data_IF_525955467646
#
_entry.id   IF_525955467646
#
_cell.length_a   1.000
_cell.length_b   1.000
_cell.length_c   1.000
_cell.angle_alpha   90.00
_cell.angle_beta   90.00
_cell.angle_gamma   90.00
#
_symmetry.space_group_name_H-M   'P 1'
#
loop_
_entity.id
_entity.type
_entity.pdbx_description
1 polymer ?
#
# COMPACT_ATOMS: atom_id res chain seq x y z
N UNK A 1 -7.31 -1.46 3.07
CA UNK A 1 -7.01 -0.30 3.24
C UNK A 1 -7.57 -0.01 2.15
N UNK A 2 -8.06 1.34 1.50
CA UNK A 2 -7.85 1.65 0.17
C UNK A 2 -7.72 3.57 -0.07
N UNK A 3 -7.24 3.94 -0.96
CA UNK A 3 -7.11 5.46 -1.02
C UNK A 3 -7.48 5.95 -2.44
N UNK A 4 -7.53 6.82 -2.88
CA UNK A 4 -8.23 8.06 -3.37
C UNK A 4 -7.16 8.87 -3.78
N UNK A 5 -7.19 9.15 -5.33
CA UNK A 5 -6.36 10.50 -5.84
C UNK A 5 -7.09 11.24 -5.59
N UNK A 6 -6.74 12.56 -5.69
CA UNK A 6 -7.35 13.73 -5.69
C UNK A 6 -8.14 14.33 -6.53
N UNK A 7 -7.35 14.03 -7.81
CA UNK A 7 -8.59 14.28 -9.31
C UNK A 7 -9.59 13.12 -9.13
N UNK A 8 -10.11 12.31 -8.04
CA UNK A 8 -10.83 11.61 -7.94
C UNK A 8 -11.07 10.20 -9.20
N UNK A 9 -10.22 9.96 -9.91
CA UNK A 9 -9.71 9.25 -10.47
C UNK A 9 -9.33 7.57 -11.01
N UNK A 10 -8.74 7.79 -9.76
CA UNK A 10 -8.18 6.33 -9.43
C UNK A 10 -8.49 6.25 -7.71
N UNK A 11 -8.60 4.67 -7.49
CA UNK A 11 -8.64 3.80 -6.23
C UNK A 11 -7.44 3.10 -6.29
N UNK A 12 -6.80 2.99 -5.33
CA UNK A 12 -5.96 2.17 -5.11
C UNK A 12 -5.90 1.47 -3.43
N UNK A 13 -5.83 -0.17 -3.78
CA UNK A 13 -6.35 -0.40 -2.47
C UNK A 13 -5.50 -2.16 -2.23
N UNK A 14 -4.98 -1.84 -1.15
CA UNK A 14 -4.21 -3.18 -0.57
C UNK A 14 -4.76 -4.29 -0.48
N UNK A 15 -5.23 -5.42 -0.78
CA UNK A 15 -5.06 -7.16 -0.47
C UNK A 15 -4.37 -8.02 0.29
N UNK A 16 -4.47 -8.17 1.52
CA UNK A 16 -3.71 -9.38 1.57
C UNK A 16 -4.79 -10.93 1.71
N UNK A 17 -4.47 -10.83 0.40
CA UNK A 17 -5.32 -12.64 0.26
C UNK A 17 -4.52 -13.69 1.06
N UNK A 18 -5.51 -13.20 2.85
CA UNK A 18 -5.65 -14.08 4.00
C UNK A 18 -6.84 -14.85 3.67
N UNK A 19 -6.35 -16.41 3.23
CA UNK A 19 -7.70 -16.71 3.04
C UNK A 19 -8.78 -17.09 4.34
N UNK A 20 -10.29 -17.04 3.59
CA UNK A 20 -11.02 -17.15 4.91
C UNK A 20 -10.99 -17.48 6.17
N UNK A 21 -10.36 -16.15 7.14
CA UNK A 21 -10.63 -16.33 8.44
C UNK A 21 -9.91 -16.45 9.16
N UNK A 22 -9.74 -15.87 10.30
CA UNK A 22 -8.73 -15.86 11.48
C UNK A 22 -7.59 -15.60 11.08
N UNK A 23 -6.99 -14.87 12.42
CA UNK A 23 -5.56 -14.41 12.69
C UNK A 23 -4.64 -15.72 11.79
N UNK A 24 -3.60 -15.80 10.73
CA UNK A 24 -2.84 -15.91 9.99
C UNK A 24 -1.27 -15.96 10.46
N UNK A 25 -0.63 -16.37 11.28
CA UNK A 25 0.75 -16.36 11.51
C UNK A 25 1.46 -17.19 10.72
N UNK A 26 2.58 -16.55 10.56
CA UNK A 26 3.40 -16.98 9.49
C UNK A 26 3.91 -17.94 9.30
N UNK A 27 3.59 -18.48 7.74
CA UNK A 27 3.81 -19.92 7.23
C UNK A 27 5.32 -20.22 7.27
N UNK A 28 6.18 -21.05 7.44
CA UNK A 28 7.60 -20.72 7.44
C UNK A 28 8.07 -20.71 6.49
N UNK A 29 8.70 -19.67 6.47
CA UNK A 29 9.59 -19.48 5.03
C UNK A 29 9.22 -18.80 3.88
N UNK A 30 8.05 -17.74 3.81
CA UNK A 30 7.38 -16.85 2.47
C UNK A 30 7.09 -15.64 3.05
N UNK A 31 7.68 -14.73 2.40
CA UNK A 31 7.55 -13.69 2.75
C UNK A 31 6.28 -12.87 2.62
N UNK A 32 4.95 -12.29 3.17
CA UNK A 32 3.87 -12.38 2.98
C UNK A 32 3.63 -10.94 1.80
N UNK A 33 2.53 -12.07 1.18
CA UNK A 33 2.18 -10.89 -0.57
C UNK A 33 1.80 -10.10 -0.68
N UNK A 34 1.30 -8.79 -0.49
CA UNK A 34 0.94 -7.50 -0.73
C UNK A 34 0.62 -7.36 -1.97
N UNK A 35 -1.12 -7.52 -2.43
CA UNK A 35 -1.47 -7.05 -3.70
C UNK A 35 -2.25 -5.56 -3.60
N UNK A 36 -1.22 -5.26 -5.24
CA UNK A 36 -1.99 -3.54 -4.71
C UNK A 36 -3.03 -3.68 -6.44
N UNK A 37 -3.51 -3.16 -5.82
CA UNK A 37 -4.63 -3.10 -7.15
C UNK A 37 -5.30 -1.62 -7.25
N UNK A 38 -5.13 -1.12 -8.38
CA UNK A 38 -5.77 0.16 -9.23
C UNK A 38 -6.92 -0.03 -9.72
N UNK A 39 -8.13 0.79 -9.33
CA UNK A 39 -9.35 1.04 -10.26
C UNK A 39 -9.39 2.86 -10.86
N UNK A 40 -10.47 2.31 -12.06
CA UNK A 40 -10.36 3.73 -12.40
C UNK A 40 -11.62 3.67 -12.11
N UNK A 41 -12.47 5.07 -11.44
CA UNK A 41 -13.05 5.75 -10.75
C UNK A 41 -14.06 6.17 -11.57
N UNK A 42 -14.00 5.96 -12.80
CA UNK A 42 -14.71 6.59 -14.16
C UNK A 42 -16.20 5.44 -14.24
N UNK A 43 -15.38 4.21 -14.48
CA UNK A 43 -16.01 3.29 -15.31
C UNK A 43 -15.52 2.30 -14.23
N UNK A 44 -15.00 2.13 -13.08
CA UNK A 44 -15.06 0.65 -12.17
C UNK A 44 -13.88 -0.56 -12.48
N UNK A 45 -13.52 0.09 -13.69
CA UNK A 45 -12.68 -1.19 -14.20
C UNK A 45 -11.18 -1.31 -13.52
N UNK A 46 -10.45 -2.43 -13.53
CA UNK A 46 -9.09 -3.02 -13.02
C UNK A 46 -7.91 -2.27 -13.91
N UNK A 47 -7.34 -1.45 -13.59
CA UNK A 47 -6.42 -0.80 -14.19
C UNK A 47 -5.31 -1.39 -13.93
N UNK A 48 -4.82 -1.45 -13.26
CA UNK A 48 -3.80 -2.31 -12.61
C UNK A 48 -4.04 -3.83 -11.88
N UNK A 49 -2.91 -4.37 -11.47
CA UNK A 49 -2.48 -5.35 -10.55
C UNK A 49 -1.12 -6.38 -10.48
N UNK A 50 -0.76 -5.61 -9.09
CA UNK A 50 0.31 -6.20 -8.72
C UNK A 50 0.98 -6.88 -7.55
N UNK A 51 1.79 -7.99 -8.10
CA UNK A 51 1.97 -8.75 -6.35
C UNK A 51 3.28 -7.94 -6.49
N UNK A 52 3.38 -8.03 -5.27
CA UNK A 52 5.11 -7.62 -4.18
C UNK A 52 5.05 -8.28 -3.04
N UNK A 53 6.51 -8.79 -2.71
CA UNK A 53 7.39 -9.08 -1.99
C UNK A 53 6.90 -8.24 -0.28
N UNK A 54 5.89 -8.60 0.24
CA UNK A 54 5.93 -7.97 1.16
C UNK A 54 6.61 -8.13 2.45
N UNK A 55 7.81 -7.35 2.90
CA UNK A 55 8.36 -7.19 4.07
C UNK A 55 6.92 -7.32 5.32
N UNK A 56 7.75 -8.22 5.93
CA UNK A 56 6.93 -8.31 7.69
C UNK A 56 6.75 -6.79 8.19
N UNK A 57 4.98 -6.36 8.75
CA UNK A 57 5.28 -5.21 9.08
C UNK A 57 4.94 -3.96 8.05
N UNK A 58 5.05 -3.98 6.84
CA UNK A 58 4.42 -3.31 5.82
C UNK A 58 3.10 -2.72 5.59
N UNK A 59 2.25 -1.94 5.68
CA UNK A 59 1.36 -1.38 5.37
C UNK A 59 0.88 -0.25 4.66
N UNK A 60 0.18 -0.18 3.86
CA UNK A 60 -0.34 0.73 3.05
C UNK A 60 -0.29 2.22 3.65
N UNK A 61 0.41 3.20 4.32
CA UNK A 61 -0.19 4.55 4.66
C UNK A 61 -0.36 5.16 3.96
N UNK A 62 0.03 5.53 2.98
CA UNK A 62 -1.01 6.49 1.66
C UNK A 62 -0.13 6.92 0.16
N UNK A 63 -1.31 7.57 -0.46
CA UNK A 63 -0.80 7.50 -1.64
C UNK A 63 -0.30 9.16 -2.30
N UNK A 64 0.08 9.22 -3.32
CA UNK A 64 0.41 10.91 -3.61
C UNK A 64 -0.68 11.50 -4.34
N UNK A 65 -0.98 13.09 -4.32
CA UNK A 65 -2.65 13.04 -4.66
C UNK A 65 -2.58 12.82 -5.99
N UNK A 66 -1.94 12.54 -6.62
CA UNK A 66 -1.23 12.52 -7.96
C UNK A 66 -1.82 11.06 -8.78
N UNK A 67 -1.56 9.80 -7.61
CA UNK A 67 -1.24 8.38 -7.07
C UNK A 67 -0.04 7.79 -8.36
N UNK A 68 0.64 9.07 -8.30
CA UNK A 68 2.08 8.63 -9.11
C UNK A 68 2.68 7.78 -8.00
N UNK A 69 2.35 8.14 -6.84
CA UNK A 69 3.73 7.14 -5.57
C UNK A 69 2.99 6.37 -4.91
N UNK A 70 3.07 5.59 -3.85
CA UNK A 70 2.14 4.89 -2.80
C UNK A 70 3.46 4.12 -2.11
N UNK A 71 2.78 4.76 -0.43
CA UNK A 71 3.64 4.76 0.48
C UNK A 71 3.33 3.40 1.71
N UNK A 72 4.62 2.87 1.80
CA UNK A 72 4.41 1.58 3.29
C UNK A 72 5.18 2.03 3.96
N UNK A 73 4.19 2.74 5.15
CA UNK A 73 5.25 2.07 6.22
C UNK A 73 5.23 1.01 7.19
N UNK A 74 6.29 0.74 7.99
CA UNK A 74 6.87 -0.73 8.27
C UNK A 74 8.02 -1.06 9.46
N UNK A 75 7.70 -1.36 10.27
CA UNK A 75 8.80 -1.84 11.68
C UNK A 75 9.39 -1.05 12.31
N UNK A 76 8.45 0.37 12.39
CA UNK A 76 8.76 1.42 13.27
C UNK A 76 9.94 2.29 12.30
N UNK A 77 10.35 2.20 11.10
CA UNK A 77 11.47 3.05 10.72
C UNK A 77 11.99 3.16 9.33
N UNK A 78 10.85 2.19 8.81
CA UNK A 78 11.02 2.01 7.13
C UNK A 78 10.09 2.83 6.48
N UNK A 79 10.10 3.18 5.51
CA UNK A 79 9.24 3.92 4.37
C UNK A 79 9.46 3.47 2.89
N UNK A 80 8.98 2.44 3.04
CA UNK A 80 8.66 1.86 0.94
C UNK A 80 7.95 2.49 0.24
N UNK A 81 8.64 2.81 -1.02
CA UNK A 81 8.36 3.83 -1.83
C UNK A 81 8.38 3.44 -3.35
N UNK A 82 6.87 3.36 -3.97
CA UNK A 82 6.61 2.41 -5.06
C UNK A 82 6.00 3.85 -6.04
N UNK A 83 6.03 3.56 -7.29
CA UNK A 83 5.66 4.55 -8.22
C UNK A 83 3.85 3.63 -8.45
N UNK A 84 3.25 4.07 -9.23
CA UNK A 84 1.73 4.33 -9.76
C UNK A 84 1.69 3.64 -10.41
N UNK A 85 2.89 2.63 -11.03
CA UNK A 85 2.61 1.13 -11.99
C UNK A 85 3.11 0.35 -11.17
N UNK A 86 3.50 0.23 -9.71
CA UNK A 86 3.77 -0.70 -8.90
C UNK A 86 4.97 -0.78 -9.22
N UNK A 87 5.93 -0.36 -9.15
CA UNK A 87 7.39 -0.67 -9.20
C UNK A 87 7.79 -0.22 -8.17
N UNK A 88 9.17 -1.21 -7.51
CA UNK A 88 9.53 -0.22 -6.25
C UNK A 88 10.44 0.81 -6.94
N UNK A 89 10.54 1.71 -6.06
CA UNK A 89 11.51 2.89 -6.72
C UNK A 89 12.58 2.90 -4.97
N UNK A 90 12.61 2.85 -4.04
CA UNK A 90 13.28 2.62 -2.78
C UNK A 90 12.79 2.58 -1.45
N UNK A 91 13.70 2.45 -0.51
CA UNK A 91 13.85 2.23 1.11
C UNK A 91 14.24 3.82 1.42
N UNK A 92 13.44 4.04 2.10
CA UNK A 92 14.02 5.27 3.21
C UNK A 92 14.03 4.54 4.46
N UNK A 93 14.76 4.98 5.18
CA UNK A 93 15.00 4.61 6.81
C UNK A 93 14.91 6.07 7.18
N UNK A 94 14.26 6.04 8.28
CA UNK A 94 13.78 7.00 9.29
C UNK A 94 14.04 7.13 11.09
N UNK A 95 15.02 8.20 10.94
CA UNK A 95 15.26 7.88 12.51
C UNK A 95 13.85 7.71 13.31
N UNK A 96 13.77 7.24 14.79
CA UNK A 96 12.78 6.94 15.44
C UNK A 96 11.85 5.84 15.29
N UNK A 97 10.32 5.77 15.89
CA UNK A 97 9.29 4.92 15.30
C UNK A 97 8.24 5.86 14.40
N UNK A 98 7.96 5.12 13.39
CA UNK A 98 7.07 5.66 12.11
C UNK A 98 5.34 5.06 12.97
N UNK A 99 4.62 5.67 13.72
CA UNK A 99 3.59 5.67 14.04
C UNK A 99 2.87 6.05 12.40
N UNK A 100 1.70 5.70 11.69
CA UNK A 100 1.23 5.48 10.98
C UNK A 100 -0.36 5.79 10.90
N UNK A 101 -0.93 7.51 11.60
CA UNK A 101 -1.93 7.83 11.61
C UNK A 101 -2.42 8.70 10.51
N UNK A 102 -3.37 8.38 9.77
CA UNK A 102 -4.39 9.17 8.63
C UNK A 102 -5.01 10.51 9.50
N UNK A 103 -4.28 11.42 8.64
CA UNK A 103 -4.74 12.80 8.89
C UNK A 103 -5.66 13.39 7.89
N UNK A 104 -7.11 13.57 7.63
CA UNK A 104 -7.42 14.28 6.49
C UNK A 104 -7.84 15.60 7.13
N UNK A 105 -7.84 16.57 5.86
CA UNK A 105 -7.33 17.81 5.96
C UNK A 105 -8.39 18.29 4.87
N UNK A 106 -10.07 18.38 5.49
CA UNK A 106 -10.73 19.33 3.81
C UNK A 106 -10.46 20.79 4.36
N UNK A 107 -10.24 21.24 3.02
CA UNK A 107 -10.36 22.61 3.04
C UNK A 107 -11.70 23.03 2.03
#
# INVERSE_FOLDING_TARGET
>A
TGYITWDGKKSIGTGSRGWRGGGGGQENGVDPIITFVNYSLEDGSKLLETRVPGRNGLRLSGIAPDGGKLYLAGRGHELVIYDGEHQYLKTVEMEGELEGSLHFIWQ
#
